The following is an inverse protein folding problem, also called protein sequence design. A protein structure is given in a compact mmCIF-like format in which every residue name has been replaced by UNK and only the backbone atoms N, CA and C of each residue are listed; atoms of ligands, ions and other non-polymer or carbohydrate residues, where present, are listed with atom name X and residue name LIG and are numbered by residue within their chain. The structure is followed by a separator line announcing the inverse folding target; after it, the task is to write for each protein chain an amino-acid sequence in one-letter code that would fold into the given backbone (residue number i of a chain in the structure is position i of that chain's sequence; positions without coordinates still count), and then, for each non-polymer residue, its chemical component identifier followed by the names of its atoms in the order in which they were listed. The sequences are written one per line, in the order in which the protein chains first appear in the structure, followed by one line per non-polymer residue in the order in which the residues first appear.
data_IF_231497176248
#
_entry.id   IF_231497176248
#
_cell.length_a   1.000
_cell.length_b   1.000
_cell.length_c   1.000
_cell.angle_alpha   90.00
_cell.angle_beta   90.00
_cell.angle_gamma   90.00
#
_symmetry.space_group_name_H-M   'P 1'
#
loop_
_entity.id
_entity.type
_entity.pdbx_description
1 polymer ?
#
# COMPACT_ATOMS: atom_id res chain seq x y z
N UNK A 1 -17.76 2.88 -11.93
CA UNK A 1 -17.90 3.64 -10.78
C UNK A 1 -17.22 4.36 -11.59
N UNK A 2 -17.86 5.81 -11.54
CA UNK A 2 -17.62 7.13 -12.00
C UNK A 2 -16.32 7.52 -11.17
N UNK A 3 -15.23 7.52 -11.92
CA UNK A 3 -13.95 7.78 -11.73
C UNK A 3 -13.48 9.44 -10.99
N UNK A 4 -13.49 9.83 -9.65
CA UNK A 4 -13.27 11.37 -9.24
C UNK A 4 -11.87 11.46 -9.93
N UNK A 5 -12.56 12.79 -11.01
CA UNK A 5 -11.66 13.02 -11.29
C UNK A 5 -10.30 14.08 -11.05
N UNK A 6 -10.86 14.61 -9.41
CA UNK A 6 -9.52 15.17 -8.31
C UNK A 6 -8.98 13.93 -7.89
N UNK A 7 -9.14 13.06 -7.58
CA UNK A 7 -8.19 12.13 -7.30
C UNK A 7 -7.47 10.89 -8.53
N UNK A 8 -8.26 11.08 -9.91
CA UNK A 8 -7.35 10.54 -11.05
C UNK A 8 -6.36 11.10 -11.25
N UNK A 9 -6.24 12.78 -10.95
CA UNK A 9 -5.41 13.73 -11.63
C UNK A 9 -4.21 13.65 -10.69
N UNK A 10 -4.49 13.71 -9.08
CA UNK A 10 -3.45 13.89 -7.93
C UNK A 10 -2.70 12.74 -8.02
N UNK A 11 -3.30 11.41 -7.80
CA UNK A 11 -2.70 10.39 -7.59
C UNK A 11 -2.54 9.41 -9.48
N UNK A 12 -1.47 8.79 -9.05
CA UNK A 12 -1.07 7.82 -9.82
C UNK A 12 -1.19 6.02 -9.20
N UNK A 13 -2.01 5.44 -9.72
CA UNK A 13 -2.38 3.72 -8.95
C UNK A 13 -1.46 3.32 -9.43
N UNK A 14 -0.08 2.82 -8.33
CA UNK A 14 0.61 1.40 -8.42
C UNK A 14 0.16 0.06 -8.19
N UNK A 15 -0.58 -0.15 -7.81
CA UNK A 15 -1.29 -1.58 -7.59
C UNK A 15 -2.64 -1.57 -7.07
N UNK A 16 -3.61 -2.55 -7.83
CA UNK A 16 -4.45 -3.10 -7.63
C UNK A 16 -4.84 -4.48 -6.66
N UNK A 17 -5.85 -4.72 -5.98
CA UNK A 17 -5.90 -5.81 -5.64
C UNK A 17 -7.41 -6.21 -5.39
N UNK A 18 -8.29 -7.58 -5.33
CA UNK A 18 -9.66 -7.67 -5.58
C UNK A 18 -10.06 -8.51 -4.30
N UNK A 19 -10.84 -7.86 -4.27
CA UNK A 19 -11.49 -8.30 -2.38
C UNK A 19 -12.52 -9.89 -2.96
N UNK A 20 -13.23 -10.46 -1.93
CA UNK A 20 -13.77 -12.15 -1.77
C UNK A 20 -14.66 -11.77 -2.50
N UNK A 21 -15.36 -10.91 -2.79
CA UNK A 21 -16.58 -10.26 -4.22
C UNK A 21 -15.94 -10.09 -5.35
N UNK A 22 -15.05 -10.26 -5.99
CA UNK A 22 -14.20 -10.23 -6.88
C UNK A 22 -14.31 -8.42 -7.35
N UNK A 23 -14.23 -8.16 -6.51
CA UNK A 23 -14.36 -6.75 -6.71
C UNK A 23 -13.46 -5.87 -6.58
N UNK A 24 -12.44 -5.43 -8.15
CA UNK A 24 -11.52 -4.47 -8.12
C UNK A 24 -11.40 -3.03 -7.09
N UNK A 25 -9.97 -3.16 -6.13
CA UNK A 25 -9.82 -1.92 -5.52
C UNK A 25 -8.45 -1.60 -5.66
N UNK A 26 -8.39 0.15 -5.26
CA UNK A 26 -6.94 0.48 -5.32
C UNK A 26 -6.00 0.15 -4.24
N UNK A 27 -5.10 -0.67 -4.17
CA UNK A 27 -4.29 -0.90 -2.99
C UNK A 27 -2.96 -0.51 -2.83
N UNK A 28 -2.59 0.49 -3.41
CA UNK A 28 -1.31 1.49 -3.42
C UNK A 28 -1.61 2.72 -4.35
N UNK A 29 -0.98 3.77 -3.83
CA UNK A 29 -0.83 5.24 -4.88
C UNK A 29 0.26 5.46 -4.17
N UNK A 30 0.69 6.49 -5.32
CA UNK A 30 1.30 7.90 -4.89
C UNK A 30 0.85 9.32 -5.82
N UNK A 31 1.25 9.81 -5.23
CA UNK A 31 0.82 11.33 -5.74
C UNK A 31 1.54 11.49 -7.15
N UNK A 32 1.08 12.55 -8.08
CA UNK A 32 2.11 12.78 -9.80
C UNK A 32 3.14 13.52 -8.93
N UNK A 33 2.82 14.58 -7.75
CA UNK A 33 3.75 16.06 -7.76
C UNK A 33 4.24 16.40 -6.83
N UNK A 34 3.61 15.66 -5.91
CA UNK A 34 3.99 15.55 -4.31
C UNK A 34 4.28 14.29 -3.81
N UNK A 35 5.43 14.26 -2.55
CA UNK A 35 5.69 13.12 -1.81
C UNK A 35 4.76 12.78 -0.92
N UNK A 36 3.56 12.40 -1.35
CA UNK A 36 2.19 11.61 -1.26
C UNK A 36 2.22 10.41 -1.31
N UNK A 37 2.05 9.18 -0.88
CA UNK A 37 1.85 7.56 -1.34
C UNK A 37 1.42 7.00 0.04
N UNK A 38 0.40 6.54 -0.38
CA UNK A 38 -0.73 5.97 0.45
C UNK A 38 -1.07 4.31 0.11
N UNK A 39 -0.55 3.58 1.23
CA UNK A 39 -1.43 2.20 1.16
C UNK A 39 -2.81 1.80 1.71
N UNK A 40 -3.39 1.16 1.09
CA UNK A 40 -4.59 0.63 1.57
C UNK A 40 -4.68 -0.91 3.13
N UNK A 41 -3.44 -0.98 2.74
CA UNK A 41 -2.45 -2.69 3.08
C UNK A 41 -1.77 -1.95 4.71
N UNK A 42 -1.10 -2.87 5.30
CA UNK A 42 -0.43 -2.79 6.70
C UNK A 42 1.13 -3.32 7.16
N UNK A 43 0.99 -2.21 5.64
CA UNK A 43 2.96 -2.80 6.10
C UNK A 43 3.85 -3.13 7.50
N UNK A 44 3.56 -2.26 8.46
CA UNK A 44 4.36 -2.08 9.73
C UNK A 44 3.60 -3.73 10.45
N UNK A 45 2.68 -4.31 10.04
CA UNK A 45 1.98 -5.68 10.93
C UNK A 45 2.95 -6.76 10.77
N UNK A 46 3.79 -6.71 9.84
CA UNK A 46 4.19 -8.27 9.10
C UNK A 46 5.25 -8.13 10.28
N UNK A 47 5.84 -6.70 10.43
CA UNK A 47 7.42 -7.31 11.85
C UNK A 47 6.44 -7.08 13.08
N UNK A 48 5.06 -6.19 13.29
CA UNK A 48 5.01 -5.75 14.78
C UNK A 48 4.15 -6.47 15.61
N UNK A 49 3.29 -6.83 14.98
CA UNK A 49 1.97 -7.74 15.27
C UNK A 49 1.05 -9.15 15.15
N UNK A 50 1.66 -9.97 16.12
CA UNK A 50 1.26 -11.07 16.30
C UNK A 50 -0.18 -11.49 16.31
N UNK A 51 -1.08 -10.94 16.43
CA UNK A 51 -2.08 -11.77 16.98
C UNK A 51 -2.89 -12.25 16.02
N UNK A 52 -3.56 -11.63 15.20
CA UNK A 52 -4.22 -12.40 13.87
C UNK A 52 -3.45 -13.28 13.29
N UNK A 53 -3.90 -14.47 13.11
CA UNK A 53 -3.24 -15.83 12.09
C UNK A 53 -3.01 -14.98 10.77
N UNK A 54 -4.10 -14.34 10.52
CA UNK A 54 -3.87 -13.99 8.71
C UNK A 54 -2.51 -12.79 8.42
N UNK A 55 -1.98 -12.29 9.32
CA UNK A 55 -1.02 -11.11 9.14
C UNK A 55 0.32 -12.13 8.69
N UNK A 56 0.68 -11.69 7.87
CA UNK A 56 2.01 -12.87 7.07
C UNK A 56 3.44 -12.93 7.72
N UNK A 57 4.14 -13.38 8.48
CA UNK A 57 5.23 -13.28 8.77
C UNK A 57 6.43 -14.27 8.34
N UNK A 58 6.22 -14.22 6.76
CA UNK A 58 7.44 -14.92 5.98
C UNK A 58 8.48 -13.91 5.90
N UNK A 59 9.55 -14.16 5.22
CA UNK A 59 10.81 -13.39 5.45
C UNK A 59 10.61 -12.48 4.31
N UNK A 60 9.92 -12.47 3.50
CA UNK A 60 9.10 -11.48 1.90
C UNK A 60 8.42 -10.62 2.90
N UNK A 61 7.89 -11.06 3.25
CA UNK A 61 6.42 -10.29 4.07
C UNK A 61 7.16 -8.72 5.31
N UNK A 62 8.18 -9.70 6.23
CA UNK A 62 9.09 -8.43 6.59
C UNK A 62 10.07 -7.50 5.58
N UNK A 63 10.96 -8.08 4.73
CA UNK A 63 11.32 -7.83 3.81
C UNK A 63 10.48 -6.06 3.16
N UNK A 64 8.82 -6.51 2.56
CA UNK A 64 8.11 -5.57 2.48
C UNK A 64 8.14 -4.28 3.29
N UNK A 65 7.98 -4.55 4.34
CA UNK A 65 7.80 -3.75 5.57
C UNK A 65 9.47 -3.17 5.62
N UNK A 66 10.12 -3.45 5.81
CA UNK A 66 11.45 -2.63 5.84
C UNK A 66 11.45 -1.69 4.83
N UNK A 67 11.33 -2.50 3.11
CA UNK A 67 11.19 -1.17 1.94
C UNK A 67 10.15 -0.54 1.90
N UNK A 68 9.05 -0.94 2.42
CA UNK A 68 8.11 0.52 2.97
C UNK A 68 8.56 1.58 3.47
N UNK A 69 9.37 0.90 4.70
CA UNK A 69 9.91 1.92 5.86
C UNK A 69 11.13 2.77 4.74
N UNK A 70 11.91 1.64 4.19
CA UNK A 70 13.14 2.68 3.65
C UNK A 70 12.91 3.58 2.67
N UNK A 71 11.36 3.05 1.32
CA UNK A 71 11.02 4.03 0.96
C UNK A 71 10.37 5.62 1.55
N UNK A 72 10.17 5.38 2.48
CA UNK A 72 9.31 6.41 3.11
C UNK A 72 10.85 7.56 3.90
N UNK A 73 11.38 7.08 4.47
CA UNK A 73 12.72 7.47 5.18
C UNK A 73 13.82 8.30 4.39
N UNK A 74 13.55 7.76 3.17
CA UNK A 74 15.00 8.05 2.34
C UNK A 74 14.67 9.88 2.19
N UNK A 75 15.72 10.32 2.24
CA UNK A 75 16.16 11.75 1.92
C UNK A 75 16.68 11.58 0.56
N UNK A 76 16.46 12.33 -0.51
CA UNK A 76 17.20 12.63 -1.23
C UNK A 76 17.13 14.52 -1.76
#
# INVERSE_FOLDING_TARGET
MQANQELAKFFKILTTSVDEYNKVYVSTVQAYNYPVTAFQWHPEKNAFEWGPKAIPHTEDAIRVTQQAANFFIRYD
#
